data_IF_248346533890
#
_entry.id   IF_248346533890
#
_cell.length_a   1.000
_cell.length_b   1.000
_cell.length_c   1.000
_cell.angle_alpha   90.00
_cell.angle_beta   90.00
_cell.angle_gamma   90.00
#
_symmetry.space_group_name_H-M   'P 1'
#
loop_
_entity.id
_entity.type
_entity.pdbx_description
1 polymer ?
#
# COMPACT_ATOMS: atom_id res chain seq x y z
N UNK A 1 -18.65 11.57 -0.41
CA UNK A 1 -17.72 10.65 0.25
C UNK A 1 -16.82 11.19 0.51
N UNK A 2 -16.24 12.01 -0.63
CA UNK A 2 -14.67 12.65 -0.18
C UNK A 2 -14.93 13.29 1.09
N UNK A 3 -15.78 14.08 1.06
CA UNK A 3 -16.05 15.18 2.40
C UNK A 3 -16.27 14.24 4.11
N UNK A 4 -17.05 13.19 3.80
CA UNK A 4 -17.28 12.08 4.61
C UNK A 4 -15.68 11.38 5.39
N UNK A 5 -14.87 11.26 4.39
CA UNK A 5 -13.43 11.16 4.35
C UNK A 5 -12.47 12.21 4.85
N UNK A 6 -12.98 13.33 5.21
CA UNK A 6 -12.51 14.78 5.08
C UNK A 6 -11.24 14.97 3.77
N UNK A 7 -11.91 14.51 2.68
CA UNK A 7 -11.01 15.14 1.60
C UNK A 7 -12.16 16.37 0.85
N UNK A 8 -11.49 17.05 0.49
CA UNK A 8 -12.23 18.53 -0.32
C UNK A 8 -11.26 18.50 -1.79
N UNK A 9 -11.63 19.24 -2.47
CA UNK A 9 -10.71 19.74 -3.45
C UNK A 9 -10.14 21.36 -3.14
N UNK A 10 -8.97 20.88 -3.39
CA UNK A 10 -7.97 22.15 -3.49
C UNK A 10 -7.17 22.18 -1.93
N UNK A 11 -7.84 21.28 -1.56
CA UNK A 11 -7.23 20.60 0.11
C UNK A 11 -5.30 19.73 -0.80
N UNK A 12 -4.64 20.42 0.18
CA UNK A 12 -2.86 19.49 0.02
C UNK A 12 -2.68 17.86 0.82
N UNK A 13 -2.87 17.15 0.26
CA UNK A 13 -2.87 15.90 0.99
C UNK A 13 -1.43 15.41 0.92
N UNK A 14 -0.42 14.89 1.70
CA UNK A 14 0.41 13.87 2.25
C UNK A 14 -0.01 12.54 1.41
N UNK A 15 0.39 11.62 0.79
CA UNK A 15 0.59 10.70 0.93
C UNK A 15 2.18 9.79 1.20
N UNK A 16 2.13 9.12 2.27
CA UNK A 16 3.39 8.48 3.04
C UNK A 16 3.14 7.01 2.18
N UNK A 17 4.27 6.62 1.42
CA UNK A 17 4.18 5.27 0.97
C UNK A 17 5.64 4.41 1.98
N UNK A 18 5.63 4.04 3.11
CA UNK A 18 6.45 3.25 3.41
C UNK A 18 6.12 2.44 4.22
N UNK A 19 7.15 1.06 4.76
CA UNK A 19 6.90 0.20 5.58
C UNK A 19 7.86 -0.19 6.86
N UNK A 20 7.83 -1.49 7.10
CA UNK A 20 8.81 -2.00 8.30
C UNK A 20 10.32 -2.12 7.90
N UNK A 21 10.52 -1.24 6.71
CA UNK A 21 12.15 -1.17 5.85
C UNK A 21 12.62 -2.46 5.99
N UNK A 22 14.14 -2.44 6.27
CA UNK A 22 15.04 -3.76 6.61
C UNK A 22 14.25 -4.51 7.80
N UNK A 23 13.75 -4.07 8.99
CA UNK A 23 12.87 -5.41 9.53
C UNK A 23 12.34 -6.09 9.44
N UNK A 24 10.99 -5.82 8.16
CA UNK A 24 9.89 -6.83 7.98
C UNK A 24 10.66 -7.46 6.83
N UNK A 25 11.72 -7.10 6.01
CA UNK A 25 12.57 -8.05 4.90
C UNK A 25 12.93 -8.95 5.45
N UNK A 26 14.15 -8.89 6.87
CA UNK A 26 14.90 -9.47 7.43
C UNK A 26 14.17 -10.69 7.92
N UNK A 27 12.81 -10.56 8.68
CA UNK A 27 11.87 -11.18 9.04
C UNK A 27 11.96 -12.74 8.10
N UNK A 28 10.99 -11.75 6.66
CA UNK A 28 10.93 -12.45 5.80
C UNK A 28 11.82 -13.67 5.18
N UNK A 29 13.03 -13.45 5.00
CA UNK A 29 14.33 -14.19 4.27
C UNK A 29 14.31 -15.13 5.65
N UNK A 30 14.62 -14.62 7.01
CA UNK A 30 14.97 -15.86 7.98
C UNK A 30 14.02 -16.59 8.01
N UNK A 31 12.90 -16.35 7.83
CA UNK A 31 11.43 -17.83 8.20
C UNK A 31 11.50 -18.46 6.76
N UNK A 32 11.44 -17.47 5.19
CA UNK A 32 11.99 -18.58 3.77
C UNK A 32 12.86 -19.46 3.99
N UNK A 33 13.56 -19.03 4.77
CA UNK A 33 14.86 -20.27 5.14
C UNK A 33 14.93 -21.33 5.79
N UNK A 34 13.71 -21.20 7.27
CA UNK A 34 13.15 -21.80 8.11
C UNK A 34 11.82 -22.60 7.21
N UNK A 35 10.81 -22.16 6.74
CA UNK A 35 9.93 -22.68 6.16
C UNK A 35 10.22 -23.84 4.96
N UNK A 36 11.61 -23.20 3.93
CA UNK A 36 11.75 -24.25 3.04
C UNK A 36 12.15 -25.42 3.41
N UNK A 37 13.05 -25.55 4.56
CA UNK A 37 13.32 -26.97 5.49
C UNK A 37 11.86 -27.62 5.81
N UNK A 38 11.30 -26.56 6.22
CA UNK A 38 9.39 -27.18 7.05
C UNK A 38 8.50 -28.24 5.66
N UNK A 39 9.10 -27.56 4.65
CA UNK A 39 7.87 -27.71 3.45
C UNK A 39 8.37 -29.54 2.84
N UNK A 40 9.33 -29.51 3.23
CA UNK A 40 10.36 -30.98 2.73
C UNK A 40 9.66 -31.55 3.57
N UNK A 41 10.06 -31.48 4.75
CA UNK A 41 9.86 -32.49 6.37
C UNK A 41 8.14 -32.99 5.70
N UNK A 42 7.01 -31.84 5.78
CA UNK A 42 5.61 -31.74 5.35
C UNK A 42 5.11 -32.18 3.90
N UNK A 43 6.09 -32.69 2.77
CA UNK A 43 5.69 -33.55 2.01
C UNK A 43 4.74 -32.79 0.74
N UNK A 44 5.05 -30.95 0.92
CA UNK A 44 4.66 -30.36 0.42
C UNK A 44 5.42 -30.17 -1.10
N UNK A 45 5.03 -30.45 -2.16
CA UNK A 45 6.01 -29.65 -3.41
C UNK A 45 5.80 -28.21 -4.00
N UNK A 46 6.84 -27.70 -3.97
CA UNK A 46 6.65 -25.84 -4.11
C UNK A 46 7.53 -25.78 -5.57
N UNK A 47 6.67 -25.31 -6.32
CA UNK A 47 7.14 -24.47 -7.39
C UNK A 47 8.48 -23.30 -7.35
N UNK A 48 7.93 -22.82 -6.49
CA UNK A 48 8.49 -21.68 -6.58
C UNK A 48 9.32 -21.48 -5.18
N UNK A 49 10.47 -21.38 -4.23
CA UNK A 49 10.95 -21.25 -2.93
C UNK A 49 10.54 -20.62 -2.44
N UNK A 50 9.68 -19.07 -3.28
CA UNK A 50 9.44 -17.95 -2.75
C UNK A 50 7.93 -18.59 -1.76
N UNK A 51 6.97 -19.16 -2.27
CA UNK A 51 6.02 -19.79 -2.02
C UNK A 51 6.38 -20.70 -0.57
N UNK A 52 7.30 -20.99 -0.17
CA UNK A 52 7.31 -21.45 1.37
C UNK A 52 5.87 -21.27 2.35
N UNK A 53 5.80 -22.23 2.73
CA UNK A 53 4.55 -22.08 3.53
C UNK A 53 4.46 -23.08 5.22
N UNK A 54 4.09 -22.88 6.22
CA UNK A 54 3.67 -24.09 6.60
C UNK A 54 2.18 -23.98 7.39
N UNK A 55 1.65 -24.98 8.04
CA UNK A 55 0.03 -25.18 8.20
C UNK A 55 -0.01 -23.96 9.47
N UNK A 56 -0.88 -23.17 9.74
CA UNK A 56 -1.64 -22.22 10.79
C UNK A 56 -1.27 -22.31 12.11
N UNK A 57 -1.87 -23.54 12.40
CA UNK A 57 -1.16 -24.14 13.86
C UNK A 57 -0.21 -24.73 13.83
N UNK A 58 1.13 -25.05 13.20
CA UNK A 58 1.75 -25.64 13.29
C UNK A 58 2.64 -23.99 14.15
N UNK A 59 3.72 -24.99 14.80
CA UNK A 59 4.50 -23.73 15.77
C UNK A 59 5.55 -22.94 14.64
N UNK A 60 6.04 -23.65 13.66
CA UNK A 60 6.61 -22.50 12.12
C UNK A 60 5.68 -21.36 12.09
N UNK A 61 4.05 -21.75 11.72
CA UNK A 61 3.48 -21.34 11.22
C UNK A 61 3.17 -20.21 12.19
N UNK A 62 2.42 -20.33 13.34
CA UNK A 62 2.75 -19.27 14.38
C UNK A 62 3.48 -18.60 15.14
N UNK A 63 4.77 -18.62 14.81
CA UNK A 63 5.83 -17.93 14.72
C UNK A 63 6.32 -16.90 13.69
N UNK A 64 5.81 -17.75 12.41
CA UNK A 64 5.74 -16.58 11.78
C UNK A 64 4.75 -15.82 11.43
N UNK A 65 3.76 -16.21 12.32
CA UNK A 65 2.77 -15.18 12.29
C UNK A 65 2.88 -13.80 13.55
N UNK A 66 3.84 -14.27 14.29
CA UNK A 66 3.70 -13.22 15.25
C UNK A 66 5.07 -12.70 15.21
N UNK A 67 6.14 -12.94 14.43
CA UNK A 67 7.13 -12.25 13.48
C UNK A 67 6.96 -10.85 12.77
N UNK A 68 5.81 -11.57 11.94
CA UNK A 68 4.93 -10.84 10.78
C UNK A 68 4.33 -9.88 11.26
N UNK A 69 3.49 -9.85 12.49
CA UNK A 69 2.54 -8.87 13.48
C UNK A 69 3.82 -7.83 13.93
N UNK A 70 4.87 -8.36 14.40
CA UNK A 70 6.05 -7.31 15.43
C UNK A 70 6.28 -6.32 13.75
N UNK A 71 6.94 -7.21 12.78
CA UNK A 71 7.16 -6.19 11.88
C UNK A 71 5.92 -5.26 11.01
N UNK A 72 4.62 -5.60 11.28
CA UNK A 72 3.45 -4.90 11.02
C UNK A 72 3.48 -3.60 11.43
N UNK A 73 3.23 -3.66 13.26
CA UNK A 73 3.30 -2.55 14.21
C UNK A 73 4.48 -1.61 14.08
N UNK A 74 5.82 -2.59 13.38
CA UNK A 74 7.29 -1.73 13.16
C UNK A 74 6.89 -0.36 12.01
N UNK A 75 6.25 -0.74 10.87
CA UNK A 75 5.69 -0.41 9.56
C UNK A 75 4.39 0.24 10.29
N UNK A 76 3.48 0.26 11.10
CA UNK A 76 2.88 1.57 11.72
C UNK A 76 3.63 2.96 12.35
N UNK A 77 4.33 2.51 13.59
CA UNK A 77 5.32 3.33 14.29
C UNK A 77 5.67 4.09 13.65
N UNK A 78 6.51 3.22 12.70
CA UNK A 78 7.56 4.36 11.18
C UNK A 78 6.57 5.57 10.68
N UNK A 79 5.29 5.09 9.73
CA UNK A 79 4.52 5.83 9.30
C UNK A 79 3.79 7.09 10.18
N UNK A 80 3.75 6.62 11.43
CA UNK A 80 3.27 7.59 12.47
C UNK A 80 4.43 9.19 12.52
N UNK A 81 5.63 8.05 12.57
CA UNK A 81 6.50 9.17 12.93
C UNK A 81 6.88 10.44 11.61
N UNK A 82 6.81 9.34 10.69
CA UNK A 82 6.89 10.21 9.34
C UNK A 82 6.14 11.56 9.32
N UNK A 83 4.85 10.75 9.80
CA UNK A 83 3.74 11.43 9.55
C UNK A 83 3.91 13.17 10.66
N UNK A 84 4.23 13.09 11.92
CA UNK A 84 4.80 13.70 12.64
C UNK A 84 5.46 14.72 11.95
N UNK A 85 7.14 13.60 11.72
CA UNK A 85 8.00 14.54 11.15
C UNK A 85 7.63 15.70 10.05
N UNK A 86 6.56 15.19 9.09
CA UNK A 86 5.86 16.01 7.61
C UNK A 86 5.26 17.21 8.31
N UNK A 87 4.61 16.76 9.67
CA UNK A 87 3.74 18.24 10.13
C UNK A 87 4.48 19.08 11.04
N UNK A 88 5.51 18.64 11.61
CA UNK A 88 6.94 19.58 11.65
C UNK A 88 7.52 20.83 10.79
N UNK A 89 7.66 19.55 9.11
CA UNK A 89 7.96 20.36 8.74
C UNK A 89 7.36 21.57 7.61
N UNK A 90 6.09 20.86 7.68
CA UNK A 90 4.95 22.00 7.27
C UNK A 90 4.79 23.09 8.21
N UNK A 91 4.99 22.89 9.24
CA UNK A 91 4.17 23.97 9.91
C UNK A 91 5.46 25.11 10.15
N UNK A 92 6.94 24.28 10.02
CA UNK A 92 8.23 25.10 9.63
C UNK A 92 7.61 25.93 8.59
N UNK A 93 7.93 25.56 7.46
CA UNK A 93 7.82 26.12 6.21
C UNK A 93 6.81 26.90 6.03
N UNK A 94 5.81 26.75 6.23
CA UNK A 94 4.43 27.82 6.00
C UNK A 94 4.30 28.75 7.24
N UNK A 95 5.01 29.04 8.31
CA UNK A 95 4.63 29.72 9.69
C UNK A 95 3.59 29.26 10.41
N UNK A 96 3.16 28.11 10.19
CA UNK A 96 1.73 28.15 11.29
C UNK A 96 2.09 26.83 12.26
N UNK A 97 1.30 26.82 13.41
CA UNK A 97 0.87 26.66 13.99
C UNK A 97 0.11 25.03 13.87
N UNK A 98 0.50 24.33 14.82
CA UNK A 98 -0.21 22.32 14.37
C UNK A 98 -1.67 22.83 14.06
N UNK A 99 -2.52 23.13 15.35
CA UNK A 99 -3.70 23.84 15.04
C UNK A 99 -4.38 24.55 13.94
N UNK A 100 -3.22 25.44 13.18
CA UNK A 100 -3.52 26.30 12.54
C UNK A 100 -3.55 24.97 10.79
N UNK A 101 -2.35 24.48 11.23
CA UNK A 101 -1.82 23.46 9.68
C UNK A 101 -3.15 22.34 9.76
N UNK A 102 -3.72 22.45 11.05
CA UNK A 102 -5.16 21.24 10.96
C UNK A 102 -4.62 19.67 10.12
N UNK A 103 -3.23 19.81 10.26
CA UNK A 103 -2.98 18.01 9.84
C UNK A 103 -3.67 17.13 10.40
N UNK A 104 -4.38 15.97 9.93
CA UNK A 104 -5.14 14.86 10.28
C UNK A 104 -4.54 13.45 9.15
N UNK A 105 -4.85 12.85 9.71
CA UNK A 105 -4.92 11.10 9.32
C UNK A 105 -6.21 10.69 9.01
N UNK A 106 -6.03 10.72 6.89
CA UNK A 106 -7.32 10.32 7.02
C UNK A 106 -7.30 8.45 7.10
N UNK A 107 -6.61 8.11 6.80
CA UNK A 107 -6.62 6.59 6.40
C UNK A 107 -4.45 5.74 6.63
N UNK A 108 -5.09 4.81 7.29
CA UNK A 108 -3.47 4.28 7.62
C UNK A 108 -3.50 2.62 7.09
N UNK A 109 -2.77 1.74 6.21
CA UNK A 109 -3.29 0.71 5.37
C UNK A 109 -1.80 -0.07 5.27
N UNK A 110 -1.88 -1.49 5.17
CA UNK A 110 -0.79 -2.42 5.18
C UNK A 110 -1.21 -3.39 3.99
N UNK A 111 -0.60 -3.55 2.83
CA UNK A 111 -0.47 -3.85 1.38
C UNK A 111 0.38 -5.16 1.67
N UNK A 112 1.28 -5.93 2.07
CA UNK A 112 1.75 -6.86 2.03
C UNK A 112 1.60 -7.43 3.43
N UNK A 113 0.59 -8.17 4.17
CA UNK A 113 0.34 -8.86 5.17
C UNK A 113 -0.94 -10.16 5.02
N UNK A 114 -0.52 -10.63 6.08
CA UNK A 114 -1.56 -11.83 6.39
C UNK A 114 -2.48 -12.00 7.09
N UNK A 115 -4.05 -11.97 7.35
CA UNK A 115 -4.79 -11.32 8.40
C UNK A 115 -5.98 -12.72 8.38
N UNK A 116 -5.91 -13.01 9.60
CA UNK A 116 -7.03 -13.67 9.85
C UNK A 116 -8.67 -13.33 9.53
N UNK A 117 -9.50 -13.49 9.07
CA UNK A 117 -10.65 -13.41 8.81
C UNK A 117 -11.74 -13.92 8.49
N UNK A 118 -13.14 -13.57 8.54
CA UNK A 118 -14.50 -14.21 8.34
C UNK A 118 -14.51 -13.58 6.92
N UNK A 119 -14.85 -15.03 6.29
CA UNK A 119 -15.53 -14.45 5.02
C UNK A 119 -16.60 -15.96 4.04
N UNK A 120 -17.15 -15.54 3.39
CA UNK A 120 -18.19 -16.70 2.93
C UNK A 120 -17.61 -17.52 1.91
N UNK A 121 -17.72 -18.52 1.86
CA UNK A 121 -16.89 -19.51 0.59
C UNK A 121 -17.98 -20.49 0.29
N UNK A 122 -18.11 -20.44 -0.63
CA UNK A 122 -19.45 -21.64 -1.09
C UNK A 122 -20.70 -21.73 -0.38
N UNK A 123 -21.37 -20.66 0.33
CA UNK A 123 -22.18 -20.24 0.93
C UNK A 123 -21.87 -20.82 2.20
N UNK A 124 -20.78 -21.09 3.04
CA UNK A 124 -20.61 -21.42 4.27
C UNK A 124 -19.27 -20.26 5.25
N UNK A 125 -19.68 -20.00 5.78
CA UNK A 125 -18.74 -18.82 6.98
C UNK A 125 -17.44 -19.95 7.18
N UNK A 126 -16.53 -19.23 6.84
CA UNK A 126 -14.98 -20.07 7.13
C UNK A 126 -14.24 -18.51 7.54
N UNK A 127 -13.19 -18.91 8.84
CA UNK A 127 -11.80 -17.86 9.17
C UNK A 127 -10.94 -18.42 8.16
N UNK A 128 -11.01 -17.69 7.86
CA UNK A 128 -9.27 -17.68 6.49
C UNK A 128 -8.11 -17.13 6.91
N UNK A 129 -6.88 -17.47 6.43
CA UNK A 129 -5.49 -16.44 6.01
C UNK A 129 -5.46 -15.61 4.88
N UNK A 130 -5.67 -14.84 4.78
CA UNK A 130 -6.06 -13.70 3.53
C UNK A 130 -4.78 -13.33 3.47
N UNK A 131 -4.01 -13.63 2.87
CA UNK A 131 -2.55 -13.42 2.28
C UNK A 131 -3.00 -11.93 1.44
N UNK A 132 -2.43 -11.01 1.42
CA UNK A 132 -2.17 -9.55 0.17
C UNK A 132 -1.21 -9.26 0.12
N UNK A 133 -0.48 -9.31 -0.88
CA UNK A 133 0.83 -8.73 -1.66
C UNK A 133 0.18 -8.21 -2.68
N UNK A 134 0.74 -6.78 -3.18
CA UNK A 134 0.33 -6.41 -4.32
C UNK A 134 -1.11 -6.01 -4.34
N UNK A 135 -1.74 -6.20 -3.10
CA UNK A 135 -3.46 -5.91 -2.83
C UNK A 135 -3.20 -5.20 -1.53
N UNK A 136 -4.37 -4.77 -1.60
CA UNK A 136 -4.81 -3.89 0.19
C UNK A 136 -6.47 -4.38 0.35
N UNK A 137 -6.81 -4.45 1.48
CA UNK A 137 -8.33 -4.30 1.95
C UNK A 137 -8.94 -3.44 1.91
N UNK A 138 -9.87 -3.86 1.44
CA UNK A 138 -11.49 -2.88 0.67
C UNK A 138 -12.55 -3.79 1.20
N UNK A 139 -12.65 -3.59 2.34
CA UNK A 139 -13.95 -4.22 3.06
C UNK A 139 -15.23 -2.91 2.81
N UNK A 140 -16.59 -3.41 2.18
CA UNK A 140 -17.41 -2.79 2.23
C UNK A 140 -17.99 -1.69 3.11
N UNK A 141 -19.51 -0.74 3.14
CA UNK A 141 -19.74 -0.31 4.00
C UNK A 141 -20.44 -1.15 5.25
N UNK A 142 -20.64 -1.29 6.54
CA UNK A 142 -21.34 -2.03 7.01
C UNK A 142 -20.74 -2.84 7.85
N UNK A 143 -19.14 -3.35 7.22
CA UNK A 143 -18.65 -4.34 7.75
C UNK A 143 -18.43 -4.27 9.23
N UNK A 144 -18.26 -5.11 10.15
CA UNK A 144 -17.91 -5.22 11.21
C UNK A 144 -16.85 -4.64 11.67
N UNK A 145 -15.84 -5.47 11.14
CA UNK A 145 -14.10 -4.73 11.31
C UNK A 145 -13.35 -3.72 11.07
N UNK A 146 -14.59 -2.70 10.40
CA UNK A 146 -14.23 -1.46 10.09
C UNK A 146 -14.31 -0.37 11.23
N UNK A 147 -13.36 0.49 11.62
CA UNK A 147 -13.77 1.52 12.61
C UNK A 147 -14.99 2.47 12.32
N UNK A 148 -16.02 2.76 13.42
CA UNK A 148 -17.19 3.61 13.19
C UNK A 148 -16.91 4.75 12.28
N UNK A 149 -16.00 5.37 11.86
CA UNK A 149 -15.57 6.47 11.26
C UNK A 149 -15.83 5.99 9.59
N UNK A 150 -16.03 5.18 9.57
CA UNK A 150 -15.89 4.30 7.70
C UNK A 150 -16.95 2.88 7.73
N UNK A 151 -17.69 2.71 8.78
CA UNK A 151 -18.86 2.12 8.55
C UNK A 151 -20.10 2.52 7.60
N UNK A 152 -19.88 4.17 6.97
CA UNK A 152 -21.06 4.58 6.45
C UNK A 152 -20.26 4.39 4.68
N UNK A 153 -18.99 4.92 4.75
CA UNK A 153 -18.36 4.92 3.75
C UNK A 153 -17.71 3.58 3.08
N UNK A 154 -17.61 2.77 4.15
CA UNK A 154 -16.40 1.34 3.37
C UNK A 154 -15.04 1.88 4.01
N UNK A 155 -14.11 1.20 3.46
CA UNK A 155 -13.10 1.04 3.95
C UNK A 155 -11.94 1.69 2.93
N UNK A 156 -11.26 3.17 3.38
CA UNK A 156 -10.48 3.78 2.30
C UNK A 156 -9.63 2.64 1.72
N UNK A 157 -9.01 2.94 0.49
CA UNK A 157 -8.12 2.30 -0.21
C UNK A 157 -7.26 3.07 -0.92
N UNK A 158 -6.15 3.41 -0.15
CA UNK A 158 -4.84 4.24 -1.11
C UNK A 158 -4.40 3.69 -2.24
N UNK A 159 -4.20 4.02 -3.44
CA UNK A 159 -3.73 3.70 -4.56
C UNK A 159 -2.13 4.97 -4.86
N UNK A 160 -1.44 4.86 -4.42
CA UNK A 160 -0.17 5.37 -5.06
C UNK A 160 -0.06 5.51 -6.24
N UNK A 161 0.19 7.09 -7.09
CA UNK A 161 0.58 6.41 -8.17
C UNK A 161 2.30 6.79 -8.41
N UNK A 162 2.83 6.57 -9.23
CA UNK A 162 3.85 7.13 -9.73
C UNK A 162 4.38 8.61 -9.48
N UNK A 163 5.88 8.95 -9.54
CA UNK A 163 5.73 10.12 -9.17
C UNK A 163 5.35 11.33 -10.93
N UNK A 164 5.21 10.73 -11.76
CA UNK A 164 4.36 11.96 -12.68
C UNK A 164 3.07 11.40 -12.82
N UNK A 165 2.42 10.98 -12.16
CA UNK A 165 0.76 10.78 -12.26
C UNK A 165 -0.09 11.13 -10.89
N UNK A 166 -0.75 10.98 -10.67
CA UNK A 166 -1.69 11.25 -9.93
C UNK A 166 -2.08 9.94 -9.09
N UNK A 167 -2.62 9.92 -7.87
CA UNK A 167 -2.74 8.96 -7.06
C UNK A 167 -4.60 8.93 -6.40
N UNK A 168 -4.87 7.88 -5.92
CA UNK A 168 -6.40 8.09 -5.99
C UNK A 168 -6.76 7.58 -4.39
N UNK A 169 -7.66 8.18 -3.67
CA UNK A 169 -8.64 7.49 -3.01
C UNK A 169 -9.68 6.97 -3.27
N UNK A 170 -10.07 5.18 -3.01
CA UNK A 170 -10.97 4.71 -3.24
C UNK A 170 -11.91 4.28 -2.01
N UNK A 171 -12.65 3.45 -1.98
CA UNK A 171 -13.62 2.29 -1.11
C UNK A 171 -14.00 1.36 -1.31
N UNK A 172 -13.97 0.49 -0.64
CA UNK A 172 -14.08 -0.96 -0.72
C UNK A 172 -15.73 -1.19 -0.82
N UNK A 173 -15.95 -2.39 -1.50
CA UNK A 173 -17.67 -2.59 -2.06
C UNK A 173 -18.24 -3.73 -1.45
N UNK A 174 -19.09 -4.68 -1.34
CA UNK A 174 -19.70 -5.44 -1.22
C UNK A 174 -19.24 -6.71 -2.34
N UNK A 175 -19.01 -6.52 -3.38
CA UNK A 175 -18.26 -7.18 -4.75
C UNK A 175 -16.97 -7.20 -4.34
N UNK A 176 -16.52 -6.76 -3.69
CA UNK A 176 -14.68 -7.34 -3.10
C UNK A 176 -14.91 -8.11 -2.55
N UNK A 177 -15.98 -8.09 -1.09
CA UNK A 177 -15.85 -8.90 -0.44
C UNK A 177 -16.52 -10.02 -0.93
N UNK A 178 -17.53 -10.72 -2.30
CA UNK A 178 -17.78 -11.93 -2.56
C UNK A 178 -16.69 -12.42 -3.40
N UNK A 179 -16.06 -11.43 -4.83
CA UNK A 179 -14.62 -12.18 -5.33
C UNK A 179 -13.72 -11.89 -5.46
N UNK A 180 -12.93 -11.28 -4.28
CA UNK A 180 -11.75 -11.21 -3.93
C UNK A 180 -11.65 -11.52 -2.73
N UNK A 181 -12.42 -11.44 -1.30
CA UNK A 181 -12.17 -11.74 -0.17
C UNK A 181 -11.79 -10.10 0.37
N UNK A 182 -12.49 -9.71 0.10
CA UNK A 182 -12.53 -7.80 0.60
C UNK A 182 -11.51 -7.05 -0.08
N UNK A 183 -10.71 -7.47 -0.95
CA UNK A 183 -9.36 -6.94 -1.25
C UNK A 183 -9.43 -6.46 -3.21
N UNK A 184 -8.46 -5.34 -3.20
CA UNK A 184 -8.56 -4.59 -3.93
C UNK A 184 -6.75 -4.44 -4.67
N UNK A 185 -6.54 -3.95 -5.75
CA UNK A 185 -4.91 -3.30 -6.33
C UNK A 185 -4.65 -2.46 -5.05
N UNK A 186 -3.64 -2.19 -4.83
CA UNK A 186 -2.89 -1.42 -4.37
C UNK A 186 -1.82 -0.09 -4.90
N UNK A 187 -2.16 -0.31 -6.33
CA UNK A 187 -1.21 0.81 -7.15
C UNK A 187 -1.13 0.08 -8.25
N UNK A 188 -0.99 0.72 -9.30
CA UNK A 188 -0.57 0.13 -10.93
C UNK A 188 0.16 -0.90 -11.37
N UNK A 189 0.90 -1.08 -10.75
CA UNK A 189 2.09 -2.40 -10.97
C UNK A 189 3.13 -1.97 -11.88
N UNK A 190 4.35 -2.76 -11.71
CA UNK A 190 5.39 -2.22 -12.56
C UNK A 190 5.11 -2.79 -14.26
N UNK A 191 5.99 -2.10 -15.34
CA UNK A 191 5.48 -2.87 -16.47
C UNK A 191 7.61 -2.78 -16.84
N UNK A 192 8.74 -2.39 -16.06
CA UNK A 192 9.59 -2.91 -16.33
C UNK A 192 10.46 -3.27 -15.11
N UNK A 193 11.24 -3.94 -15.19
CA UNK A 193 12.22 -3.67 -13.67
C UNK A 193 13.03 -3.29 -13.44
N UNK A 194 13.38 -2.91 -12.35
CA UNK A 194 14.07 -2.11 -11.45
C UNK A 194 15.81 -1.46 -12.75
N UNK A 195 16.38 -2.06 -13.21
CA UNK A 195 17.79 -2.47 -13.76
C UNK A 195 16.75 -1.68 -15.17
N UNK A 196 16.09 -2.14 -15.97
CA UNK A 196 15.32 -2.18 -16.87
C UNK A 196 14.87 -0.44 -16.66
N UNK A 197 14.70 -0.03 -16.14
CA UNK A 197 14.29 1.94 -15.58
C UNK A 197 15.36 2.34 -15.32
N UNK A 198 16.53 1.80 -14.75
CA UNK A 198 17.89 2.58 -14.88
C UNK A 198 18.18 2.50 -16.49
N UNK A 199 18.00 1.96 -16.99
CA UNK A 199 18.82 1.45 -18.41
C UNK A 199 18.10 2.29 -18.81
N UNK A 200 16.19 2.81 -19.14
CA UNK A 200 15.81 4.05 -19.74
C UNK A 200 16.13 5.33 -19.30
N UNK A 201 16.30 5.23 -18.28
CA UNK A 201 16.33 6.50 -17.34
C UNK A 201 18.25 7.05 -17.96
N UNK A 202 19.14 6.60 -18.76
CA UNK A 202 20.51 7.01 -18.84
C UNK A 202 20.32 7.80 -19.60
N UNK A 203 20.87 9.24 -19.62
CA UNK A 203 20.91 10.46 -20.02
C UNK A 203 19.91 11.26 -20.10
N UNK A 204 19.15 11.22 -19.15
CA UNK A 204 18.10 11.80 -19.31
C UNK A 204 18.38 12.37 -17.57
N UNK A 205 17.49 13.77 -17.49
CA UNK A 205 17.55 14.64 -16.41
C UNK A 205 15.69 14.33 -15.75
N UNK A 206 16.03 13.27 -15.05
CA UNK A 206 14.73 13.00 -14.16
C UNK A 206 13.99 14.08 -13.47
N UNK A 207 14.59 14.70 -12.71
CA UNK A 207 14.15 15.70 -12.08
C UNK A 207 13.99 17.26 -13.21
N UNK A 208 14.11 17.24 -14.20
CA UNK A 208 13.94 18.27 -15.28
C UNK A 208 12.66 17.85 -15.77
N UNK A 209 12.66 16.53 -16.25
CA UNK A 209 11.11 16.24 -16.86
C UNK A 209 10.21 16.06 -15.95
N UNK A 210 10.31 15.88 -14.45
CA UNK A 210 9.65 16.05 -13.29
C UNK A 210 9.06 17.69 -13.29
N UNK A 211 9.92 18.43 -13.20
CA UNK A 211 9.79 19.87 -13.04
C UNK A 211 8.91 20.75 -14.57
N UNK A 212 9.07 20.17 -15.46
CA UNK A 212 8.11 20.36 -16.58
C UNK A 212 7.14 20.18 -16.33
N UNK A 213 6.61 19.03 -15.83
CA UNK A 213 5.40 18.86 -15.87
C UNK A 213 4.38 19.31 -14.09
N UNK A 214 5.59 20.31 -13.79
CA UNK A 214 4.84 20.67 -12.34
C UNK A 214 5.18 20.14 -11.27
N UNK A 215 5.85 18.83 -11.02
CA UNK A 215 6.28 17.93 -10.05
C UNK A 215 7.54 18.55 -9.31
N UNK A 216 7.76 18.91 -8.40
CA UNK A 216 8.97 19.31 -7.26
C UNK A 216 9.57 17.93 -7.01
N UNK A 217 10.40 17.22 -7.34
CA UNK A 217 10.82 15.68 -6.83
C UNK A 217 12.32 15.78 -6.18
N UNK A 218 12.36 15.63 -5.24
CA UNK A 218 13.44 15.36 -3.90
C UNK A 218 14.16 13.52 -3.99
N UNK A 219 15.31 13.61 -3.89
CA UNK A 219 15.49 12.35 -3.55
C UNK A 219 16.89 12.10 -3.04
N UNK A 220 17.49 11.70 -1.54
CA UNK A 220 18.55 11.15 -1.46
C UNK A 220 19.50 10.70 -1.99
N UNK A 221 19.22 9.58 -3.02
CA UNK A 221 20.07 9.57 -4.00
C UNK A 221 19.77 9.12 -5.77
N UNK A 222 20.99 9.83 -6.54
CA UNK A 222 20.35 9.70 -7.70
C UNK A 222 19.80 8.07 -8.21
N UNK A 223 20.21 7.51 -7.94
CA UNK A 223 19.97 6.16 -8.04
C UNK A 223 18.33 6.16 -7.85
N UNK A 224 17.97 6.36 -6.85
CA UNK A 224 16.14 5.67 -7.00
C UNK A 224 15.88 6.41 -7.44
N UNK A 225 15.92 7.83 -8.51
CA UNK A 225 15.09 8.39 -8.92
C UNK A 225 14.86 7.70 -10.63
N UNK A 226 15.86 6.89 -10.88
CA UNK A 226 16.47 6.42 -12.23
C UNK A 226 15.45 5.01 -12.15
N UNK A 227 15.45 4.50 -11.08
CA UNK A 227 14.45 3.25 -11.07
C UNK A 227 12.94 3.31 -11.04
N UNK A 228 12.45 4.54 -10.61
CA UNK A 228 11.28 4.70 -10.49
C UNK A 228 10.95 5.76 -11.22
N UNK A 229 11.08 5.84 -12.73
CA UNK A 229 10.23 7.03 -13.85
C UNK A 229 8.91 6.32 -14.04
N UNK A 230 8.29 7.18 -14.41
CA UNK A 230 6.82 7.07 -14.78
C UNK A 230 6.64 6.17 -15.36
N UNK A 231 7.20 5.81 -16.94
CA UNK A 231 7.22 5.07 -18.07
C UNK A 231 7.52 3.26 -17.28
N UNK A 232 8.15 3.63 -15.97
CA UNK A 232 8.30 2.21 -15.48
C UNK A 232 7.12 0.87 -14.90
N UNK A 233 5.61 1.79 -14.83
CA UNK A 233 4.47 1.75 -14.21
C UNK A 233 3.65 1.95 -15.33
N UNK A 234 2.31 0.73 -14.75
CA UNK A 234 1.21 1.16 -15.89
C UNK A 234 0.49 2.27 -15.55
N UNK A 235 -0.36 2.71 -16.94
CA UNK A 235 -1.47 4.11 -16.34
C UNK A 235 -2.29 3.59 -15.52
N UNK A 236 -2.02 4.34 -14.29
CA UNK A 236 -2.96 4.58 -13.27
C UNK A 236 -4.19 4.27 -13.27
N UNK A 237 -4.52 5.40 -14.22
CA UNK A 237 -6.13 5.65 -14.55
C UNK A 237 -6.46 4.83 -15.39
N UNK A 238 -5.94 3.75 -16.20
CA UNK A 238 -6.34 2.68 -16.69
C UNK A 238 -6.50 1.53 -15.57
N UNK A 239 -5.63 1.41 -14.50
CA UNK A 239 -6.14 0.33 -13.70
C UNK A 239 -7.02 0.19 -12.78
N UNK A 240 -7.10 1.91 -12.77
CA UNK A 240 -8.45 2.49 -11.32
C UNK A 240 -9.64 2.16 -12.26
N UNK A 241 -9.63 2.55 -13.65
CA UNK A 241 -10.98 2.38 -14.07
C UNK A 241 -11.80 1.09 -14.17
N UNK A 242 -10.72 0.02 -14.62
CA UNK A 242 -10.64 -1.54 -14.27
C UNK A 242 -11.25 -1.58 -13.23
N UNK A 243 -10.52 -1.45 -12.02
CA UNK A 243 -10.76 -1.66 -10.74
C UNK A 243 -12.50 -1.43 -10.32
N UNK A 244 -12.70 0.00 -10.50
CA UNK A 244 -13.99 0.83 -10.16
C UNK A 244 -14.93 0.09 -11.79
N UNK A 245 -14.59 -0.20 -12.62
CA UNK A 245 -15.87 -0.36 -13.59
C UNK A 245 -16.21 -2.14 -13.19
N UNK A 246 -14.97 -2.85 -12.85
CA UNK A 246 -15.34 -4.74 -12.11
C UNK A 246 -16.38 -4.23 -10.56
N UNK A 247 -16.24 -3.22 -10.27
CA UNK A 247 -16.97 -3.15 -9.01
C UNK A 247 -16.21 -3.05 -7.86
N UNK A 248 -15.09 -3.72 -7.82
CA UNK A 248 -14.21 -4.04 -6.58
C UNK A 248 -13.62 -2.56 -5.70
N UNK A 249 -14.05 -2.30 -6.27
CA UNK A 249 -13.94 -0.82 -5.33
C UNK A 249 -14.29 0.47 -5.94
N UNK A 250 -14.56 1.73 -5.48
CA UNK A 250 -15.13 3.42 -5.89
C UNK A 250 -14.44 4.09 -5.90
N UNK A 251 -14.04 4.99 -7.03
CA UNK A 251 -13.25 6.22 -7.06
C UNK A 251 -14.04 6.96 -5.74
N UNK A 252 -13.29 7.59 -5.12
CA UNK A 252 -13.54 8.79 -4.44
C UNK A 252 -13.26 10.35 -4.69
N UNK A 253 -11.52 10.01 -4.63
CA UNK A 253 -10.81 10.66 -5.01
C UNK A 253 -9.53 11.01 -5.71
N UNK A 254 -9.24 11.84 -6.75
CA UNK A 254 -7.83 11.67 -7.47
C UNK A 254 -6.95 13.11 -7.37
N UNK A 255 -6.01 12.24 -6.62
CA UNK A 255 -5.11 13.47 -5.95
C UNK A 255 -3.65 14.03 -7.27
N UNK A 256 -3.33 14.85 -7.60
CA UNK A 256 -2.47 15.57 -8.50
C UNK A 256 -1.15 15.48 -7.19
N UNK A 257 -0.07 14.96 -8.20
CA UNK A 257 0.90 15.26 -7.73
C UNK A 257 1.40 16.50 -7.74
N UNK A 258 1.94 16.91 -6.82
CA UNK A 258 2.66 18.63 -6.93
C UNK A 258 4.20 18.57 -6.15
N UNK A 259 4.38 17.36 -5.44
CA UNK A 259 6.00 17.34 -5.30
C UNK A 259 6.23 15.45 -4.72
N UNK A 260 7.53 14.92 -5.06
CA UNK A 260 7.91 13.84 -4.64
C UNK A 260 8.74 13.59 -4.02
N UNK A 261 8.99 13.25 -3.03
CA UNK A 261 10.32 12.57 -2.18
C UNK A 261 10.43 11.25 -1.88
N UNK A 262 11.89 10.99 -2.47
CA UNK A 262 12.70 9.29 -2.52
C UNK A 262 13.80 9.29 -1.72
N UNK A 263 13.58 8.81 -0.64
CA UNK A 263 14.38 8.10 -0.06
C UNK A 263 15.27 6.59 0.01
#
# INVERSE_FOLDING_TARGET
MASALGIEVGQVAVLIHSGSRGFGHQVCDDYLAKLVKHVDKIGIKLPDRQLACAYIQSTEGQQYLSAMACAANYAWANRQMLMHWTGEALEKALGMGPRELGMRLVYDVCHNIAKIEEHIVDGKKMTLCVHRKGATRAFPPGHPALPQKFRKTGQPVLIPGDMGTGSYVLVGTEKAMEKTFGSTCHGAGRVMSRAAAIKASKGRSIHREMEDRGVLVMSAAKGTLAEEIPEAYKDIDEVINVVHGAGLSKKVAKLRAVGCIKG
#
